data_IF_734430649088
#
_entry.id   IF_734430649088
#
_cell.length_a   1.000
_cell.length_b   1.000
_cell.length_c   1.000
_cell.angle_alpha   90.00
_cell.angle_beta   90.00
_cell.angle_gamma   90.00
#
_symmetry.space_group_name_H-M   'P 1'
#
loop_
_entity.id
_entity.type
_entity.pdbx_description
1 polymer ?
#
# COMPACT_ATOMS: atom_id res chain seq x y z
N UNK A 1 53.38 -39.04 8.43
CA UNK A 1 52.90 -38.14 9.57
C UNK A 1 52.21 -36.54 9.12
N UNK A 2 53.40 -36.14 8.73
CA UNK A 2 52.69 -34.89 7.94
C UNK A 2 51.57 -34.52 6.54
N UNK A 3 51.75 -35.72 6.00
CA UNK A 3 49.99 -35.55 5.30
C UNK A 3 49.06 -35.66 5.62
N UNK A 4 48.59 -35.81 6.94
CA UNK A 4 47.93 -36.51 8.02
C UNK A 4 46.98 -35.04 8.40
N UNK A 5 48.21 -34.00 8.38
CA UNK A 5 47.83 -32.96 8.82
C UNK A 5 47.21 -31.74 7.33
N UNK A 6 47.86 -32.00 6.75
CA UNK A 6 47.53 -31.27 5.40
C UNK A 6 46.01 -31.37 4.87
N UNK A 7 45.55 -33.01 5.28
CA UNK A 7 43.84 -32.70 4.74
C UNK A 7 42.89 -31.96 6.20
N UNK A 8 43.43 -32.16 7.36
CA UNK A 8 42.42 -31.69 8.14
C UNK A 8 42.53 -30.07 7.76
N UNK A 9 43.61 -29.62 7.54
CA UNK A 9 43.86 -27.77 7.38
C UNK A 9 42.58 -27.73 6.04
N UNK A 10 42.85 -28.12 4.84
CA UNK A 10 42.26 -28.42 4.01
C UNK A 10 40.43 -28.61 4.07
N UNK A 11 40.09 -29.35 4.80
CA UNK A 11 38.96 -29.21 5.43
C UNK A 11 38.37 -28.47 6.09
N UNK A 12 38.83 -27.58 6.74
CA UNK A 12 38.41 -26.59 7.83
C UNK A 12 38.47 -25.17 7.00
N UNK A 13 39.37 -24.62 5.74
CA UNK A 13 38.86 -23.77 5.29
C UNK A 13 37.89 -23.97 4.14
N UNK A 14 37.34 -25.06 4.18
CA UNK A 14 36.42 -25.70 2.69
C UNK A 14 35.12 -25.69 3.46
N UNK A 15 34.95 -25.47 4.71
CA UNK A 15 33.89 -25.19 5.57
C UNK A 15 33.56 -24.64 5.68
N UNK A 16 34.81 -23.79 6.02
CA UNK A 16 34.28 -21.94 6.63
C UNK A 16 33.97 -20.55 4.93
N UNK A 17 34.06 -21.75 3.93
CA UNK A 17 32.98 -21.09 2.62
C UNK A 17 31.78 -21.53 2.90
N UNK A 18 31.51 -23.09 3.34
CA UNK A 18 30.04 -22.69 3.23
C UNK A 18 28.91 -22.52 4.28
N UNK A 19 29.66 -21.66 5.58
CA UNK A 19 29.09 -20.81 6.58
C UNK A 19 28.72 -19.38 6.00
N UNK A 20 29.50 -18.98 5.14
CA UNK A 20 28.98 -17.61 4.29
C UNK A 20 27.90 -17.45 4.04
N UNK A 21 26.98 -18.69 2.92
CA UNK A 21 25.54 -18.63 2.47
C UNK A 21 24.49 -18.33 3.53
N UNK A 22 25.09 -18.80 4.70
CA UNK A 22 23.43 -18.60 5.48
C UNK A 22 23.53 -17.24 5.88
N UNK A 23 24.65 -16.41 5.99
CA UNK A 23 24.31 -15.68 6.54
C UNK A 23 23.03 -14.31 5.82
N UNK A 24 23.85 -14.06 4.53
CA UNK A 24 23.07 -13.22 3.37
C UNK A 24 21.72 -13.03 3.03
N UNK A 25 20.64 -15.10 3.92
CA UNK A 25 19.74 -14.59 3.77
C UNK A 25 18.80 -14.65 4.79
N UNK A 26 18.99 -14.14 5.71
CA UNK A 26 18.60 -13.90 6.49
C UNK A 26 18.36 -12.08 6.82
N UNK A 27 19.65 -11.09 6.20
CA UNK A 27 18.77 -9.79 5.89
C UNK A 27 18.23 -9.13 4.78
N UNK A 28 17.27 -9.93 3.84
CA UNK A 28 16.50 -9.38 2.70
C UNK A 28 15.22 -9.86 3.41
N UNK A 29 14.63 -9.45 4.70
CA UNK A 29 13.42 -9.13 4.92
C UNK A 29 13.04 -7.90 5.35
N UNK A 30 13.66 -6.70 5.11
CA UNK A 30 12.71 -5.18 4.84
C UNK A 30 11.72 -5.17 4.29
N UNK A 31 10.75 -5.33 5.11
CA UNK A 31 9.27 -4.89 4.70
C UNK A 31 9.39 -3.68 3.59
N UNK A 32 9.05 -4.34 2.52
CA UNK A 32 9.25 -3.03 1.62
C UNK A 32 7.87 -2.49 1.96
N UNK A 33 8.26 -1.12 2.33
CA UNK A 33 6.88 -0.14 2.82
C UNK A 33 6.10 0.20 1.70
N UNK A 34 4.69 -0.37 1.32
CA UNK A 34 3.94 0.22 0.49
C UNK A 34 3.86 1.87 0.20
N UNK A 35 3.97 1.59 -0.71
CA UNK A 35 4.01 2.86 -1.69
C UNK A 35 2.37 3.59 -1.38
N UNK A 36 2.39 4.62 -0.63
CA UNK A 36 0.60 5.13 -0.02
C UNK A 36 0.45 6.25 -0.95
N UNK A 37 -1.15 6.13 -1.15
CA UNK A 37 -1.93 6.85 -1.70
C UNK A 37 -2.63 7.67 -1.75
N UNK A 38 -2.97 8.53 -1.24
CA UNK A 38 -4.10 9.72 -0.87
C UNK A 38 -4.94 10.22 -2.31
N UNK A 39 -6.34 10.23 -1.97
CA UNK A 39 -7.28 10.32 -3.22
C UNK A 39 -8.28 11.35 -2.22
N UNK A 40 -8.46 12.76 -2.33
CA UNK A 40 -9.97 12.71 -2.03
C UNK A 40 -10.79 13.60 -3.31
N UNK A 41 -11.94 12.96 -3.12
CA UNK A 41 -13.07 13.23 -4.15
C UNK A 41 -13.93 14.59 -3.22
N UNK A 42 -14.23 15.45 -4.99
CA UNK A 42 -15.03 16.44 -4.28
C UNK A 42 -16.19 16.18 -4.88
N UNK A 43 -17.43 16.21 -3.88
CA UNK A 43 -18.52 15.82 -5.03
C UNK A 43 -19.84 16.93 -4.59
N UNK A 44 -20.72 16.77 -5.75
CA UNK A 44 -21.03 18.11 -5.85
C UNK A 44 -22.49 17.56 -4.94
N UNK A 45 -23.41 17.34 -4.35
CA UNK A 45 -24.39 17.27 -3.49
C UNK A 45 -25.81 18.61 -3.41
N UNK A 46 -25.57 18.94 -4.75
CA UNK A 46 -26.62 19.93 -4.62
C UNK A 46 -27.89 18.93 -5.63
N UNK A 47 -29.15 19.77 -5.20
CA UNK A 47 -30.07 18.87 -5.67
C UNK A 47 -30.38 18.43 -7.24
N UNK A 48 -29.82 19.12 -8.27
CA UNK A 48 -29.53 18.71 -9.41
C UNK A 48 -29.10 17.38 -9.86
N UNK A 49 -28.12 17.16 -8.79
CA UNK A 49 -27.19 15.89 -8.88
C UNK A 49 -27.22 14.71 -8.16
N UNK A 50 -28.94 14.38 -7.21
CA UNK A 50 -29.89 13.68 -6.81
C UNK A 50 -29.84 12.81 -7.74
N UNK A 51 -30.17 12.67 -9.03
CA UNK A 51 -30.54 11.79 -9.58
C UNK A 51 -28.78 10.45 -10.23
N UNK A 52 -27.89 11.46 -9.98
CA UNK A 52 -26.64 10.90 -10.58
C UNK A 52 -25.73 10.97 -9.18
N UNK A 53 -26.11 10.75 -8.26
CA UNK A 53 -25.26 10.32 -6.61
C UNK A 53 -25.06 9.17 -6.64
N UNK A 54 -25.88 7.78 -7.14
CA UNK A 54 -25.44 6.79 -7.49
C UNK A 54 -24.48 6.32 -8.16
N UNK A 55 -24.60 7.09 -9.47
CA UNK A 55 -23.53 6.44 -10.33
C UNK A 55 -22.36 7.10 -9.98
N UNK A 56 -21.93 8.03 -9.02
CA UNK A 56 -20.91 8.73 -8.44
C UNK A 56 -20.16 8.19 -7.45
N UNK A 57 -20.77 7.32 -6.78
CA UNK A 57 -20.76 6.12 -5.92
C UNK A 57 -19.82 5.03 -6.19
N UNK A 58 -20.17 4.28 -7.36
CA UNK A 58 -20.68 3.45 -8.12
C UNK A 58 -18.76 4.17 -8.95
N UNK A 59 -18.74 4.97 -9.18
CA UNK A 59 -17.58 5.55 -9.91
C UNK A 59 -16.33 5.79 -8.99
N UNK A 60 -16.43 6.23 -7.33
CA UNK A 60 -15.58 6.38 -6.98
C UNK A 60 -15.31 5.21 -6.36
N UNK A 61 -15.72 4.16 -5.72
CA UNK A 61 -15.37 2.28 -5.93
C UNK A 61 -14.73 2.02 -7.11
N UNK A 62 -15.11 2.43 -8.29
CA UNK A 62 -13.95 1.90 -9.38
C UNK A 62 -13.13 2.69 -9.46
N UNK A 63 -12.54 3.19 -9.23
CA UNK A 63 -11.29 4.27 -8.70
C UNK A 63 -10.28 3.59 -7.83
N UNK A 64 -11.03 3.83 -6.87
CA UNK A 64 -10.48 2.63 -5.80
C UNK A 64 -10.01 1.35 -5.94
N UNK A 65 -10.90 0.40 -6.32
CA UNK A 65 -9.84 -0.62 -6.93
C UNK A 65 -9.05 -0.54 -8.16
N UNK A 66 -9.35 0.24 -9.24
CA UNK A 66 -8.10 0.46 -10.00
C UNK A 66 -7.04 0.54 -9.14
N UNK A 67 -7.00 1.30 -8.22
CA UNK A 67 -5.53 1.70 -7.55
C UNK A 67 -5.06 0.55 -6.50
N UNK A 68 -6.05 -0.21 -5.67
CA UNK A 68 -5.82 -1.60 -5.85
C UNK A 68 -5.37 -2.24 -6.23
N UNK A 69 -5.60 -2.14 -7.62
CA UNK A 69 -5.46 -3.54 -8.52
C UNK A 69 -4.01 -3.50 -9.33
N UNK A 70 -3.25 -2.08 -8.99
CA UNK A 70 -1.96 -2.04 -9.50
C UNK A 70 -0.89 -3.14 -8.60
N UNK A 71 0.20 -3.68 -8.60
CA UNK A 71 1.48 -4.04 -8.48
C UNK A 71 2.42 -3.39 -7.92
N UNK A 72 3.59 -3.39 -6.87
CA UNK A 72 2.72 -3.31 -5.43
C UNK A 72 1.68 -3.09 -5.24
N UNK A 73 0.79 -3.76 -4.35
CA UNK A 73 -0.47 -3.17 -3.53
C UNK A 73 0.09 -1.87 -2.75
N UNK A 74 -0.42 -0.95 -3.13
CA UNK A 74 -0.43 0.16 -2.66
C UNK A 74 -0.87 0.41 -1.14
N UNK A 75 -0.86 1.68 -0.07
CA UNK A 75 -1.57 1.55 0.76
C UNK A 75 -2.61 2.73 0.55
N UNK A 76 -3.87 2.88 0.02
CA UNK A 76 -4.34 3.76 -0.31
C UNK A 76 -5.67 4.26 1.24
N UNK A 77 -5.51 5.73 1.08
CA UNK A 77 -6.72 6.57 1.76
C UNK A 77 -7.37 6.82 1.38
N UNK A 78 -8.87 7.31 1.35
CA UNK A 78 -9.37 8.13 0.41
C UNK A 78 -10.18 8.80 1.70
N UNK A 79 -10.36 10.05 0.63
CA UNK A 79 -11.35 11.07 1.86
C UNK A 79 -11.96 11.71 0.96
N UNK A 80 -13.70 12.06 1.43
CA UNK A 80 -14.70 12.84 0.91
C UNK A 80 -14.85 14.22 1.26
N UNK A 81 -15.34 15.24 -0.08
CA UNK A 81 -15.78 16.54 0.64
C UNK A 81 -17.08 16.49 -0.23
N UNK A 82 -18.05 16.54 0.60
CA UNK A 82 -19.29 16.80 -0.28
C UNK A 82 -19.60 18.35 0.19
N UNK A 83 -20.07 18.96 -1.17
CA UNK A 83 -20.40 20.63 -1.48
C UNK A 83 -21.67 20.48 -2.12
N UNK A 84 -22.22 21.63 -1.35
CA UNK A 84 -23.34 22.12 -2.23
C UNK A 84 -22.98 23.71 -1.72
N UNK A 85 -24.59 24.17 -2.47
CA UNK A 85 -24.97 26.20 -2.59
C UNK A 85 -24.43 26.63 -1.00
N UNK A 86 -24.55 27.95 -1.07
CA UNK A 86 -24.48 28.69 -0.06
C UNK A 86 -26.15 28.92 0.42
N UNK A 87 -26.58 28.78 1.81
CA UNK A 87 -27.62 28.58 2.37
C UNK A 87 -28.54 27.29 2.33
N UNK A 88 -27.97 25.87 1.75
CA UNK A 88 -28.18 24.99 1.66
C UNK A 88 -27.93 24.45 3.12
N UNK A 89 -28.74 22.62 3.59
CA UNK A 89 -28.62 22.11 4.55
C UNK A 89 -26.98 22.19 5.22
N UNK A 90 -25.88 22.26 4.06
CA UNK A 90 -24.27 22.27 4.72
C UNK A 90 -23.83 23.37 3.68
N UNK A 91 -22.79 23.69 3.14
CA UNK A 91 -21.81 24.01 2.58
C UNK A 91 -20.49 23.45 2.32
N UNK A 92 -20.22 23.05 3.07
CA UNK A 92 -18.95 21.18 3.04
C UNK A 92 -19.16 20.70 4.44
N UNK A 93 -19.24 18.65 3.74
CA UNK A 93 -19.29 17.97 4.50
C UNK A 93 -18.15 17.58 4.17
N UNK A 94 -17.06 17.23 5.22
CA UNK A 94 -15.50 16.83 5.24
C UNK A 94 -15.82 15.42 5.76
N UNK A 95 -15.23 13.82 4.82
CA UNK A 95 -15.26 12.74 5.78
C UNK A 95 -13.44 12.79 5.08
N UNK A 96 -12.65 12.69 6.19
CA UNK A 96 -11.13 12.67 6.69
C UNK A 96 -10.59 11.31 5.71
N UNK A 97 -9.44 11.01 5.65
CA UNK A 97 -8.18 10.62 4.48
C UNK A 97 -8.58 9.13 5.58
N UNK A 98 -8.97 8.39 5.50
CA UNK A 98 -9.68 6.59 5.70
C UNK A 98 -8.90 5.61 5.19
N UNK A 99 -8.38 4.50 5.86
CA UNK A 99 -8.15 3.27 5.04
C UNK A 99 -9.33 2.16 4.84
N UNK A 100 -10.53 2.91 5.45
CA UNK A 100 -11.77 2.00 5.60
C UNK A 100 -12.47 3.48 4.09
N UNK A 101 -13.28 2.11 3.61
CA UNK A 101 -13.33 3.27 1.94
C UNK A 101 -15.55 3.17 2.23
N UNK A 102 -15.94 2.30 3.22
CA UNK A 102 -16.97 2.20 3.55
C UNK A 102 -17.28 3.25 5.16
N UNK A 103 -16.63 3.94 5.63
CA UNK A 103 -16.66 4.49 6.28
C UNK A 103 -17.05 6.05 6.26
#
# INVERSE_FOLDING_TARGET
MKKIALFITACLVLFSLAAKDGEKKAKKNAKKERETIEVCFVLDTTGSMGGLIEGAKQKVWSIANEILSTKPVPNLRIGLIGYRDRKDAYVTQVHDLSEDIDD
#
